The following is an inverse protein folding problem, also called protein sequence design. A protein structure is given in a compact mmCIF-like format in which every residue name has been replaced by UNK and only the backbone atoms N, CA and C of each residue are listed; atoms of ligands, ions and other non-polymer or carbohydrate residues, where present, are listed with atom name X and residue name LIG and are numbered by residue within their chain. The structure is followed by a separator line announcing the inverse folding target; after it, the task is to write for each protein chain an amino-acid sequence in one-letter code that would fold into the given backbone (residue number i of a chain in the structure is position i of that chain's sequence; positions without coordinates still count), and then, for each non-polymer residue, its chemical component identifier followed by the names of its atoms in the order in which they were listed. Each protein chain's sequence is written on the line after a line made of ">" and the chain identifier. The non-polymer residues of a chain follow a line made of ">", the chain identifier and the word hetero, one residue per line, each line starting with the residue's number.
data_IF_000426355078
#
_entry.id   IF_000426355078
#
_cell.length_a   1.000
_cell.length_b   1.000
_cell.length_c   1.000
_cell.angle_alpha   90.00
_cell.angle_beta   90.00
_cell.angle_gamma   90.00
#
_symmetry.space_group_name_H-M   'P 1'
#
loop_
_entity.id
_entity.type
_entity.pdbx_description
1 polymer ?
#
# COMPACT_ATOMS: atom_id res chain seq x y z
N UNK A 1 -2.26 15.21 9.57
CA UNK A 1 -3.29 13.91 8.63
C UNK A 1 -1.76 12.58 8.00
N UNK A 2 -2.59 11.41 7.94
CA UNK A 2 -1.84 10.19 8.25
C UNK A 2 -2.31 9.58 6.92
N UNK A 3 -1.00 8.59 6.28
CA UNK A 3 -1.46 7.17 5.12
C UNK A 3 -2.08 6.57 6.31
N UNK A 4 -2.79 5.44 5.50
CA UNK A 4 -3.07 3.88 6.48
C UNK A 4 -2.02 3.30 5.62
N UNK A 5 -1.27 2.39 6.25
CA UNK A 5 -0.61 1.45 5.71
C UNK A 5 -0.87 -0.12 6.76
N UNK A 6 -0.65 -1.03 6.13
CA UNK A 6 -0.76 -2.44 6.38
C UNK A 6 0.82 -3.31 6.45
N UNK A 7 0.69 -4.30 6.81
CA UNK A 7 1.83 -5.04 6.81
C UNK A 7 2.19 -6.00 5.44
N UNK A 8 3.25 -5.45 5.33
CA UNK A 8 3.95 -5.85 3.71
C UNK A 8 4.78 -7.04 3.45
N UNK A 9 4.97 -7.42 4.68
CA UNK A 9 6.23 -8.71 4.75
C UNK A 9 6.52 -10.06 3.72
N UNK A 10 5.19 -10.33 3.24
CA UNK A 10 4.98 -11.29 2.08
C UNK A 10 4.99 -10.79 0.66
N UNK A 11 4.13 -9.79 0.78
CA UNK A 11 4.46 -9.41 -0.61
C UNK A 11 5.55 -9.06 -1.65
N UNK A 12 5.35 -9.72 -2.48
CA UNK A 12 6.01 -10.25 -3.45
C UNK A 12 7.10 -8.54 -4.04
N UNK A 13 6.68 -7.99 -4.41
CA UNK A 13 7.36 -6.42 -4.32
C UNK A 13 7.56 -5.59 -3.09
N UNK A 14 6.96 -5.40 -2.20
CA UNK A 14 7.12 -4.17 -1.29
C UNK A 14 7.99 -5.12 -0.07
N UNK A 15 8.04 -6.65 0.38
CA UNK A 15 9.02 -7.20 1.09
C UNK A 15 10.17 -6.49 0.42
N UNK A 16 10.76 -6.36 -0.72
CA UNK A 16 12.08 -6.01 -0.62
C UNK A 16 12.26 -4.32 -0.67
N UNK A 17 11.39 -3.15 -0.32
CA UNK A 17 11.39 -1.99 -0.23
C UNK A 17 11.94 -2.08 1.59
N UNK A 18 12.39 -0.77 2.00
CA UNK A 18 12.88 -0.08 3.16
C UNK A 18 14.07 -0.69 3.79
N UNK A 19 14.33 -0.45 4.88
CA UNK A 19 15.71 -1.12 5.60
C UNK A 19 15.70 -2.87 5.89
N UNK A 20 16.67 -3.13 5.59
CA UNK A 20 16.94 -4.68 6.24
C UNK A 20 16.51 -4.55 7.62
N UNK A 21 15.84 -5.57 8.18
CA UNK A 21 15.24 -6.07 9.23
C UNK A 21 14.24 -4.98 9.98
N UNK A 22 13.67 -4.22 9.37
CA UNK A 22 12.12 -3.71 9.71
C UNK A 22 11.08 -3.94 9.09
N UNK A 23 9.90 -4.17 9.50
CA UNK A 23 8.63 -4.50 9.09
C UNK A 23 8.67 -3.91 7.84
N UNK A 24 8.45 -4.32 7.29
CA UNK A 24 7.33 -4.18 5.60
C UNK A 24 5.93 -3.62 5.74
N UNK A 25 5.96 -2.12 5.52
CA UNK A 25 4.87 -1.51 5.39
C UNK A 25 4.79 -1.08 4.19
N UNK A 26 3.00 -1.03 3.51
CA UNK A 26 2.80 -0.62 2.36
C UNK A 26 1.72 0.31 2.39
N UNK A 27 1.55 1.11 1.88
CA UNK A 27 0.00 1.98 2.02
C UNK A 27 -1.07 1.12 1.32
N UNK A 28 -2.06 1.59 2.02
CA UNK A 28 -3.50 0.87 1.38
C UNK A 28 -3.45 1.39 0.00
N UNK A 29 -3.77 1.26 -0.89
CA UNK A 29 -4.12 1.56 -2.64
C UNK A 29 -5.63 1.41 -3.07
N UNK A 30 -6.49 2.02 -2.85
CA UNK A 30 -7.91 1.96 -2.77
C UNK A 30 -8.00 1.83 -4.77
N UNK A 31 -9.06 0.77 -5.29
CA UNK A 31 -9.23 0.74 -6.82
C UNK A 31 -10.08 2.56 -6.91
N UNK A 32 -10.74 2.32 -7.86
CA UNK A 32 -11.45 4.10 -8.53
C UNK A 32 -12.56 4.10 -7.55
N UNK A 33 -13.15 2.66 -8.06
CA UNK A 33 -14.60 2.16 -7.90
C UNK A 33 -15.45 2.13 -6.23
N UNK A 34 -13.91 2.04 -5.75
CA UNK A 34 -14.40 1.99 -4.11
C UNK A 34 -14.10 3.48 -3.41
N UNK A 35 -14.24 4.56 -3.99
CA UNK A 35 -13.85 5.84 -3.63
C UNK A 35 -14.73 6.34 -2.76
N UNK A 36 -16.06 6.22 -3.27
CA UNK A 36 -17.42 6.53 -3.19
C UNK A 36 -17.48 6.05 -1.59
N UNK A 37 -17.50 4.89 -1.30
CA UNK A 37 -17.87 3.87 -0.66
C UNK A 37 -16.82 3.97 0.78
N UNK A 38 -15.31 4.25 0.55
CA UNK A 38 -14.33 4.74 1.59
C UNK A 38 -14.62 5.94 1.82
N UNK A 39 -15.21 7.21 1.20
CA UNK A 39 -15.09 8.42 1.49
C UNK A 39 -16.53 8.60 2.65
N UNK A 40 -17.60 8.00 2.26
CA UNK A 40 -18.56 7.67 3.12
C UNK A 40 -19.13 6.98 4.24
N UNK A 41 -19.27 5.47 3.87
CA UNK A 41 -19.49 4.56 4.49
C UNK A 41 -19.40 4.88 6.35
N UNK A 42 -20.82 4.77 6.70
CA UNK A 42 -20.00 4.66 8.22
C UNK A 42 -20.10 2.97 8.85
N UNK A 43 -20.00 2.00 7.66
CA UNK A 43 -19.41 0.90 8.16
C UNK A 43 -18.18 0.77 8.14
N UNK A 44 -18.06 0.23 9.74
CA UNK A 44 -16.53 0.15 10.06
C UNK A 44 -15.44 -1.44 9.10
N UNK A 45 -16.76 -2.67 9.10
CA UNK A 45 -16.36 -3.41 8.46
C UNK A 45 -16.39 -3.71 7.09
N UNK A 46 -16.71 -2.93 6.43
CA UNK A 46 -16.55 -2.47 5.14
C UNK A 46 -15.52 -1.83 4.53
N UNK A 47 -15.35 -0.53 5.57
CA UNK A 47 -14.04 0.42 5.35
C UNK A 47 -12.75 -1.00 5.57
N UNK A 48 -12.65 -1.41 6.70
CA UNK A 48 -11.69 -2.56 7.13
C UNK A 48 -11.23 -3.97 5.68
N UNK A 49 -12.68 -4.17 5.17
CA UNK A 49 -12.07 -5.24 3.81
C UNK A 49 -11.95 -4.59 2.97
N UNK A 50 -11.81 -2.74 2.93
CA UNK A 50 -10.57 -2.37 1.39
C UNK A 50 -9.45 -2.35 2.36
N UNK A 51 -9.10 -2.71 3.58
CA UNK A 51 -7.67 -2.49 3.79
C UNK A 51 -6.74 -3.77 3.31
N UNK A 52 -6.39 -3.66 2.11
CA UNK A 52 -5.67 -4.81 1.77
C UNK A 52 -4.61 -4.22 1.17
N UNK A 53 -3.70 -5.11 1.23
CA UNK A 53 -2.40 -5.17 -0.22
C UNK A 53 -2.76 -5.07 -1.38
N UNK A 54 -2.07 -3.90 -2.51
CA UNK A 54 -2.53 -4.08 -3.73
C UNK A 54 -1.95 -5.15 -4.45
N UNK A 55 -2.21 -5.96 -5.30
CA UNK A 55 -1.78 -6.82 -5.73
C UNK A 55 -0.63 -6.80 -6.82
N UNK A 56 0.18 -7.39 -6.53
CA UNK A 56 1.92 -6.96 -6.92
C UNK A 56 1.50 -6.82 -8.47
N UNK A 57 1.12 -7.75 -8.95
CA UNK A 57 1.07 -8.11 -10.96
C UNK A 57 0.30 -6.59 -10.81
N UNK A 58 -0.62 -6.29 -10.48
CA UNK A 58 -0.56 -4.36 -11.14
C UNK A 58 0.17 -3.84 -10.62
N UNK A 59 1.15 -3.90 -10.09
CA UNK A 59 2.79 -2.92 -9.68
C UNK A 59 3.52 -2.92 -11.06
N UNK A 60 4.14 -1.33 -11.44
CA UNK A 60 5.24 -1.64 -11.63
C UNK A 60 6.49 -1.01 -11.03
N UNK A 61 7.61 -1.54 -10.75
CA UNK A 61 8.85 -1.31 -9.83
C UNK A 61 9.38 -1.14 -10.72
N UNK A 62 10.52 -0.33 -10.51
CA UNK A 62 11.71 -0.18 -11.34
C UNK A 62 12.82 0.68 -10.58
N UNK A 63 14.23 0.29 -10.45
CA UNK A 63 15.21 1.36 -9.60
C UNK A 63 15.28 2.79 -9.87
N UNK A 64 15.74 3.10 -8.63
CA UNK A 64 15.96 5.32 -9.07
C UNK A 64 17.09 4.84 -9.93
N UNK A 65 17.10 5.70 -10.47
CA UNK A 65 18.47 6.21 -11.49
C UNK A 65 19.17 7.05 -10.13
N UNK A 66 20.62 6.53 -10.60
CA UNK A 66 21.89 7.05 -9.34
C UNK A 66 21.62 8.74 -9.83
N UNK A 67 21.26 9.37 -9.07
CA UNK A 67 21.44 10.94 -8.36
C UNK A 67 20.28 11.42 -8.06
N UNK A 68 18.80 10.72 -8.12
CA UNK A 68 17.38 11.33 -7.71
C UNK A 68 17.34 10.90 -5.92
N UNK A 69 17.84 11.81 -5.06
CA UNK A 69 17.67 11.45 -3.84
C UNK A 69 18.80 11.69 -2.62
N UNK A 70 19.63 12.98 -3.11
CA UNK A 70 20.52 13.75 -1.89
C UNK A 70 19.40 14.99 -2.13
#
# INVERSE_FOLDING_TARGET
>A
MAMITVNADEHPVMKHMHRPGAEKRSVVILWPDDWEEWLTTPNVEAARAMLQLYPADDMVAEPVADGVGE
#
